data_IF_935370369040
#
_entry.id   IF_935370369040
#
_cell.length_a   1.000
_cell.length_b   1.000
_cell.length_c   1.000
_cell.angle_alpha   90.00
_cell.angle_beta   90.00
_cell.angle_gamma   90.00
#
_symmetry.space_group_name_H-M   'P 1'
#
loop_
_entity.id
_entity.type
_entity.pdbx_description
1 polymer ?
#
# COMPACT_ATOMS: atom_id res chain seq x y z
N UNK A 1 11.80 0.85 -1.06
CA UNK A 1 11.39 1.85 -2.20
C UNK A 1 10.88 3.78 -2.30
N UNK A 2 9.33 2.79 -1.94
CA UNK A 2 8.73 3.99 -1.84
C UNK A 2 8.78 4.69 -0.23
N UNK A 3 9.11 3.99 0.72
CA UNK A 3 9.55 4.57 2.19
C UNK A 3 10.34 5.73 2.52
N UNK A 4 11.29 5.17 1.38
CA UNK A 4 12.97 6.02 0.98
C UNK A 4 12.89 7.28 0.59
N UNK A 5 11.54 7.55 -0.03
CA UNK A 5 11.84 8.19 -1.01
C UNK A 5 11.85 8.17 -2.65
N UNK A 6 12.04 6.83 -2.46
CA UNK A 6 13.07 6.53 -4.06
C UNK A 6 11.65 5.94 -4.87
N UNK A 7 11.17 5.75 -4.33
CA UNK A 7 9.69 5.63 -5.18
C UNK A 7 8.82 6.46 -6.29
N UNK A 8 8.49 5.69 -7.43
CA UNK A 8 7.80 6.27 -8.57
C UNK A 8 6.45 6.00 -8.67
N UNK A 9 5.69 6.81 -9.64
CA UNK A 9 4.33 6.33 -9.85
C UNK A 9 4.37 4.88 -10.43
N UNK A 10 5.28 4.33 -10.98
CA UNK A 10 5.18 3.16 -11.75
C UNK A 10 5.73 2.00 -9.95
N UNK A 11 5.98 2.37 -8.79
CA UNK A 11 6.12 1.65 -7.99
C UNK A 11 4.63 1.20 -7.34
N UNK A 12 4.06 2.08 -7.28
CA UNK A 12 2.59 2.46 -7.27
C UNK A 12 1.85 1.74 -8.13
N UNK A 13 1.91 1.48 -8.99
CA UNK A 13 0.85 0.68 -10.40
C UNK A 13 2.03 -0.71 -9.75
N UNK A 14 2.84 -1.13 -10.04
CA UNK A 14 3.63 -2.64 -9.77
C UNK A 14 3.01 -2.76 -8.59
N UNK A 15 3.09 -2.24 -7.57
CA UNK A 15 2.44 -2.83 -5.93
C UNK A 15 0.65 -3.02 -6.51
N UNK A 16 -0.03 -2.56 -6.90
CA UNK A 16 -1.07 -2.98 -7.01
C UNK A 16 -1.55 -3.86 -8.15
N UNK A 17 -0.59 -3.61 -8.82
CA UNK A 17 -0.66 -4.96 -9.96
C UNK A 17 -0.31 -6.82 -9.42
N UNK A 18 0.80 -6.33 -8.55
CA UNK A 18 0.97 -7.59 -7.68
C UNK A 18 0.15 -8.09 -6.33
N UNK A 19 -0.88 -7.42 -5.59
CA UNK A 19 -1.28 -7.38 -5.25
C UNK A 19 -3.06 -8.28 -5.71
N UNK A 20 -3.15 -7.79 -6.78
CA UNK A 20 -4.29 -7.86 -7.67
C UNK A 20 -3.54 -9.78 -8.49
N UNK A 21 -2.75 -10.14 -9.02
CA UNK A 21 -2.40 -11.26 -9.27
C UNK A 21 -1.99 -12.01 -8.08
N UNK A 22 -1.41 -11.73 -6.42
CA UNK A 22 -1.62 -12.48 -5.54
C UNK A 22 -3.03 -13.05 -4.65
N UNK A 23 -3.52 -11.93 -4.81
CA UNK A 23 -5.40 -11.92 -4.25
C UNK A 23 -6.38 -12.96 -5.13
N UNK A 24 -6.79 -14.01 -4.83
CA UNK A 24 -8.09 -14.48 -5.24
C UNK A 24 -6.89 -15.45 -6.00
N UNK A 25 -6.04 -15.61 -6.69
CA UNK A 25 -4.85 -16.80 -7.71
C UNK A 25 -4.20 -17.76 -6.79
N UNK A 26 -4.15 -17.45 -5.41
CA UNK A 26 -3.38 -18.46 -4.51
C UNK A 26 -4.31 -19.25 -3.81
N UNK A 27 -3.80 -20.54 -3.50
CA UNK A 27 -4.52 -21.70 -3.33
C UNK A 27 -4.51 -21.25 -1.69
N UNK A 28 -3.30 -21.02 -0.92
CA UNK A 28 -3.55 -20.62 0.57
C UNK A 28 -4.15 -19.29 1.23
N UNK A 29 -4.62 -19.71 1.94
CA UNK A 29 -5.63 -18.48 2.88
C UNK A 29 -4.80 -17.26 3.23
N UNK A 30 -3.06 -17.77 3.54
CA UNK A 30 -1.77 -16.48 3.27
C UNK A 30 -2.19 -15.52 2.34
N UNK A 31 -1.89 -15.98 1.20
CA UNK A 31 -1.76 -15.05 -0.02
C UNK A 31 -2.74 -13.96 0.14
N UNK A 32 -4.35 -14.49 0.35
CA UNK A 32 -4.85 -13.52 0.32
C UNK A 32 -5.03 -12.26 1.50
N UNK A 33 -4.84 -13.16 2.67
CA UNK A 33 -4.48 -12.31 3.58
C UNK A 33 -3.53 -11.44 3.73
N UNK A 34 -2.20 -11.87 3.21
CA UNK A 34 -1.09 -11.15 2.35
C UNK A 34 -1.85 -9.62 1.69
N UNK A 35 -2.44 -9.63 0.87
CA UNK A 35 -2.94 -8.32 0.09
C UNK A 35 -4.17 -7.89 0.53
N UNK A 36 -4.72 -8.56 1.25
CA UNK A 36 -5.93 -7.16 1.96
C UNK A 36 -5.44 -5.79 2.35
N UNK A 37 -4.49 -5.97 3.52
CA UNK A 37 -3.63 -4.97 4.04
C UNK A 37 -3.45 -3.93 2.84
N UNK A 38 -2.78 -4.90 1.88
CA UNK A 38 -2.47 -3.63 0.94
C UNK A 38 -3.25 -2.69 0.06
N UNK A 39 -4.41 -3.63 0.09
CA UNK A 39 -5.90 -3.16 -0.92
C UNK A 39 -6.34 -2.03 -0.28
N UNK A 40 -6.43 -2.65 1.23
CA UNK A 40 -6.82 -1.99 1.87
C UNK A 40 -6.43 -0.69 2.23
N UNK A 41 -5.64 -0.45 2.43
CA UNK A 41 -4.26 0.70 2.74
C UNK A 41 -4.26 1.79 1.59
N UNK A 42 -4.23 0.87 0.42
CA UNK A 42 -4.62 1.98 -0.47
C UNK A 42 -5.32 2.63 -1.06
N UNK A 43 -6.62 1.94 -0.97
CA UNK A 43 -7.88 2.40 -0.56
C UNK A 43 -8.30 3.68 0.03
N UNK A 44 -7.66 3.50 1.14
CA UNK A 44 -8.48 4.85 2.30
C UNK A 44 -6.64 5.85 2.12
N UNK A 45 -6.03 5.06 1.81
CA UNK A 45 -4.12 6.21 2.14
C UNK A 45 -3.55 6.58 0.89
N UNK A 46 -4.64 5.86 -0.18
CA UNK A 46 -3.87 6.18 -1.61
C UNK A 46 -3.24 7.89 -2.05
N UNK A 47 -3.42 8.64 -1.29
CA UNK A 47 -3.08 10.30 -1.74
C UNK A 47 -1.60 10.24 -0.72
N UNK A 48 -2.03 9.20 0.46
CA UNK A 48 -0.69 9.14 0.81
C UNK A 48 0.73 8.96 0.25
N UNK A 49 0.33 7.69 -0.11
CA UNK A 49 1.16 7.05 -1.24
C UNK A 49 1.60 8.18 -2.16
N UNK A 50 0.83 8.46 -2.97
CA UNK A 50 1.15 9.65 -3.75
C UNK A 50 1.91 10.45 -3.93
N UNK A 51 1.65 11.13 -2.77
CA UNK A 51 2.39 12.45 -1.89
C UNK A 51 3.94 11.64 -1.81
N UNK A 52 4.13 10.71 -1.20
CA UNK A 52 5.98 10.13 -1.32
C UNK A 52 6.30 9.62 -2.37
N UNK A 53 5.88 9.44 -2.92
CA UNK A 53 6.61 9.16 -4.48
C UNK A 53 6.60 10.38 -5.60
N UNK A 54 5.41 11.35 -5.44
CA UNK A 54 6.01 12.65 -6.00
C UNK A 54 6.87 13.80 -5.29
N UNK A 55 7.83 13.15 -4.46
CA UNK A 55 8.35 14.07 -3.75
C UNK A 55 7.90 15.47 -2.76
N UNK A 56 6.83 15.92 -2.72
CA UNK A 56 6.32 16.44 -2.10
C UNK A 56 6.11 16.32 -0.34
N UNK A 57 6.40 17.04 0.46
CA UNK A 57 6.71 17.03 1.72
C UNK A 57 5.25 16.88 2.18
N UNK A 58 4.43 16.43 2.80
CA UNK A 58 3.25 16.82 3.11
C UNK A 58 3.58 16.21 4.14
N UNK A 59 3.45 17.37 4.84
CA UNK A 59 3.27 17.69 6.41
C UNK A 59 3.16 15.94 7.26
N UNK A 60 3.94 15.34 7.88
CA UNK A 60 2.88 14.36 8.57
C UNK A 60 1.81 14.42 9.36
N UNK A 61 0.81 13.67 7.67
CA UNK A 61 -0.73 13.38 8.86
C UNK A 61 -0.67 12.32 10.17
N UNK A 62 -0.85 12.80 11.08
CA UNK A 62 -0.68 11.82 12.59
C UNK A 62 -1.18 10.77 11.92
N UNK A 63 -0.29 10.21 12.55
CA UNK A 63 0.02 8.33 13.32
C UNK A 63 -1.58 8.12 13.33
N UNK A 64 -2.33 7.41 12.56
CA UNK A 64 -3.69 6.94 13.20
C UNK A 64 -3.66 5.14 12.51
N UNK A 65 -2.31 4.65 13.10
CA UNK A 65 -2.16 3.09 13.05
C UNK A 65 -3.90 2.69 13.77
N UNK A 66 -4.91 2.64 13.76
CA UNK A 66 -5.67 1.87 14.84
C UNK A 66 -4.86 0.27 14.82
N UNK A 67 -4.45 -0.70 15.82
CA UNK A 67 -3.86 -1.61 15.98
C UNK A 67 -4.69 -2.97 15.41
N UNK A 68 -4.72 -4.03 14.70
CA UNK A 68 -5.63 -4.80 14.50
C UNK A 68 -6.56 -5.26 15.94
N UNK A 69 -7.59 -4.76 15.76
CA UNK A 69 -8.70 -5.55 16.44
C UNK A 69 -8.52 -6.96 16.23
N UNK A 70 -8.64 -7.89 17.14
CA UNK A 70 -8.49 -9.33 16.98
C UNK A 70 -9.36 -9.80 16.06
#
# INVERSE_FOLDING_TARGET
>A
RIYHGEGTERDLEILQSVAGQIGGKTLCALGDFATSPIKGTYRHFANEYKAKVSGNKVEKAKTAVPAPTD
#
